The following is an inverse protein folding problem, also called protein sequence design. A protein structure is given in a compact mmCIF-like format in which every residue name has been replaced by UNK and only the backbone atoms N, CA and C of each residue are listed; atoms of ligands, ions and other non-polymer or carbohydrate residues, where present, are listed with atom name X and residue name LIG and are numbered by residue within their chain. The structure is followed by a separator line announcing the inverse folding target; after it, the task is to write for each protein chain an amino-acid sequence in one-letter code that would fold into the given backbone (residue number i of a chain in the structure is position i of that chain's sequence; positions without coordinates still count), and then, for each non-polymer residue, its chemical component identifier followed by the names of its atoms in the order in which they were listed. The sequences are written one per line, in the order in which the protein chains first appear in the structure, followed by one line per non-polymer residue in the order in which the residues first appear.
data_IF_889814182877
#
_entry.id   IF_889814182877
#
_cell.length_a   1.000
_cell.length_b   1.000
_cell.length_c   1.000
_cell.angle_alpha   90.00
_cell.angle_beta   90.00
_cell.angle_gamma   90.00
#
_symmetry.space_group_name_H-M   'P 1'
#
loop_
_entity.id
_entity.type
_entity.pdbx_description
1 polymer ?
#
# COMPACT_ATOMS: atom_id res chain seq x y z
N UNK A 1 -15.40 -10.10 -8.84
CA UNK A 1 -14.63 -9.03 -9.51
C UNK A 1 -13.37 -8.86 -8.85
N UNK A 2 -12.16 -8.51 -9.47
CA UNK A 2 -11.29 -7.55 -9.01
C UNK A 2 -11.25 -6.06 -8.72
N UNK A 3 -11.90 -5.34 -9.76
CA UNK A 3 -12.43 -4.16 -9.76
C UNK A 3 -13.49 -3.62 -8.24
N UNK A 4 -14.30 -4.12 -8.23
CA UNK A 4 -15.52 -3.93 -7.54
C UNK A 4 -14.48 -4.37 -5.88
N UNK A 5 -13.43 -4.89 -5.92
CA UNK A 5 -13.14 -4.97 -4.38
C UNK A 5 -12.76 -3.40 -4.22
N UNK A 6 -11.64 -2.94 -5.03
CA UNK A 6 -11.16 -1.75 -4.70
C UNK A 6 -11.73 -0.37 -4.01
N UNK A 7 -12.88 -0.21 -4.95
CA UNK A 7 -13.90 0.75 -4.66
C UNK A 7 -14.87 0.35 -3.12
N UNK A 8 -14.70 -0.92 -2.62
CA UNK A 8 -15.30 -1.68 -1.64
C UNK A 8 -14.29 -0.87 -0.41
N UNK A 9 -12.94 -1.36 -0.52
CA UNK A 9 -12.07 -0.99 0.26
C UNK A 9 -11.69 0.72 0.33
N UNK A 10 -12.29 1.02 -0.98
CA UNK A 10 -12.27 3.04 -1.02
C UNK A 10 -13.44 3.21 0.29
N UNK A 11 -14.55 2.86 -0.43
CA UNK A 11 -15.62 3.35 0.16
C UNK A 11 -15.56 2.91 1.94
N UNK A 12 -14.74 1.93 1.90
CA UNK A 12 -14.64 1.71 4.01
C UNK A 12 -13.45 2.72 4.41
N UNK A 13 -12.69 3.18 3.79
CA UNK A 13 -11.95 4.69 4.53
C UNK A 13 -12.43 5.23 4.70
N UNK A 14 -13.44 5.80 3.17
CA UNK A 14 -14.17 6.98 3.22
C UNK A 14 -15.56 7.09 4.58
N UNK A 15 -15.93 5.99 4.68
CA UNK A 15 -16.75 5.80 5.84
C UNK A 15 -15.61 5.83 7.30
N UNK A 16 -15.18 5.76 7.63
CA UNK A 16 -13.99 5.85 8.28
C UNK A 16 -13.81 7.04 9.18
N UNK A 17 -13.48 7.85 8.01
CA UNK A 17 -13.22 9.12 8.18
C UNK A 17 -14.04 10.01 8.34
N UNK A 18 -15.23 9.83 7.94
CA UNK A 18 -16.40 10.27 7.85
C UNK A 18 -17.07 10.30 9.22
N UNK A 19 -17.33 9.16 9.97
CA UNK A 19 -17.96 8.57 11.21
C UNK A 19 -16.76 9.43 12.19
N UNK A 20 -17.44 9.64 13.40
CA UNK A 20 -16.72 10.31 14.55
C UNK A 20 -16.26 9.44 15.30
N UNK A 21 -16.61 8.33 15.06
CA UNK A 21 -16.20 7.10 16.13
C UNK A 21 -16.26 5.48 15.26
N UNK A 22 -15.46 6.20 13.47
CA UNK A 22 -15.11 5.24 12.36
C UNK A 22 -13.95 4.66 12.94
N UNK A 23 -12.67 5.24 13.59
CA UNK A 23 -11.58 4.87 13.64
C UNK A 23 -11.62 3.30 14.93
N UNK A 24 -12.59 3.82 15.62
CA UNK A 24 -12.82 3.00 16.78
C UNK A 24 -13.52 1.76 16.71
N UNK A 25 -14.25 2.13 15.70
CA UNK A 25 -15.36 0.92 15.33
C UNK A 25 -14.69 0.08 14.02
N UNK A 26 -13.68 1.03 13.31
CA UNK A 26 -12.93 0.05 11.70
C UNK A 26 -11.85 -0.61 12.69
N UNK A 27 -11.22 -0.20 13.91
CA UNK A 27 -10.37 -1.18 14.44
C UNK A 27 -10.44 -2.47 15.51
N UNK A 28 -11.69 -2.23 15.62
CA UNK A 28 -12.30 -3.08 16.27
C UNK A 28 -12.98 -4.41 15.11
N UNK A 29 -13.58 -4.19 13.71
CA UNK A 29 -13.80 -4.99 12.95
C UNK A 29 -12.76 -5.51 12.35
N UNK A 30 -11.70 -4.94 11.52
CA UNK A 30 -10.29 -5.21 11.29
C UNK A 30 -9.70 -6.62 12.37
N UNK A 31 -9.74 -5.99 13.34
CA UNK A 31 -8.75 -6.97 14.12
C UNK A 31 -9.65 -8.11 14.13
N UNK A 32 -11.16 -8.50 14.62
CA UNK A 32 -12.01 -9.53 14.42
C UNK A 32 -11.45 -10.28 13.24
N UNK A 33 -11.22 -9.91 11.74
CA UNK A 33 -11.53 -10.42 10.66
C UNK A 33 -9.78 -10.95 10.19
N UNK A 34 -8.78 -9.76 10.53
CA UNK A 34 -7.62 -10.41 11.44
C UNK A 34 -7.43 -11.75 11.72
N UNK A 35 -8.26 -11.97 12.61
CA UNK A 35 -7.94 -13.13 13.24
C UNK A 35 -9.27 -14.26 12.47
N UNK A 36 -9.35 -14.40 11.30
CA UNK A 36 -10.30 -15.23 10.46
C UNK A 36 -9.30 -16.47 10.57
N UNK A 37 -9.83 -17.53 10.89
CA UNK A 37 -9.09 -18.47 10.61
C UNK A 37 -9.06 -18.75 9.00
N UNK A 38 -9.91 -17.93 8.24
CA UNK A 38 -9.89 -17.94 6.26
C UNK A 38 -8.89 -17.16 6.22
N UNK A 39 -7.72 -18.21 5.80
CA UNK A 39 -6.68 -16.79 5.42
C UNK A 39 -6.86 -15.95 4.18
N UNK A 40 -7.98 -16.15 3.47
CA UNK A 40 -8.05 -15.05 2.22
C UNK A 40 -8.53 -13.58 2.80
N UNK A 41 -9.54 -14.30 4.05
CA UNK A 41 -10.39 -12.86 4.65
C UNK A 41 -9.50 -12.27 5.54
N UNK A 42 -8.34 -13.33 6.38
CA UNK A 42 -7.60 -12.43 7.00
C UNK A 42 -6.40 -11.34 6.11
N UNK A 43 -5.86 -12.20 4.87
CA UNK A 43 -5.67 -11.00 4.28
C UNK A 43 -5.95 -9.85 3.76
N UNK A 44 -7.50 -10.00 3.30
CA UNK A 44 -8.14 -8.63 2.79
C UNK A 44 -8.19 -8.08 3.92
N UNK A 45 -8.61 -8.40 5.13
CA UNK A 45 -8.39 -7.08 6.67
C UNK A 45 -7.25 -6.98 6.39
N UNK A 46 -6.13 -7.02 6.17
CA UNK A 46 -4.53 -6.32 5.95
C UNK A 46 -4.80 -5.99 5.27
N UNK A 47 -4.84 -5.62 4.20
CA UNK A 47 -5.23 -5.09 3.13
C UNK A 47 -6.08 -3.63 3.17
N UNK A 48 -7.10 -3.88 3.98
CA UNK A 48 -8.38 -2.87 4.49
C UNK A 48 -7.40 -1.91 5.45
N UNK A 49 -6.63 -2.78 6.24
CA UNK A 49 -5.81 -2.16 7.39
C UNK A 49 -4.84 -1.43 6.35
N UNK A 50 -4.27 -1.72 6.00
CA UNK A 50 -2.70 -1.17 5.01
C UNK A 50 -3.32 0.48 4.67
N UNK A 51 -4.53 0.17 3.81
CA UNK A 51 -5.63 1.45 2.92
C UNK A 51 -5.86 2.82 3.84
N UNK A 52 -6.49 2.04 5.29
CA UNK A 52 -6.58 2.80 6.52
C UNK A 52 -5.78 3.20 6.70
N UNK A 53 -4.66 2.96 7.11
CA UNK A 53 -3.04 3.68 7.32
C UNK A 53 -2.66 4.64 6.56
N UNK A 54 -2.57 4.42 5.53
CA UNK A 54 -2.55 5.66 4.21
C UNK A 54 -3.42 6.48 4.06
N UNK A 55 -4.99 6.31 4.01
CA UNK A 55 -5.64 7.41 4.14
C UNK A 55 -6.38 8.22 4.99
N UNK A 56 -6.44 7.39 6.37
CA UNK A 56 -7.22 8.31 7.07
C UNK A 56 -6.39 8.74 8.08
N UNK A 57 -5.39 9.01 8.19
CA UNK A 57 -4.41 10.05 8.81
C UNK A 57 -4.40 9.58 10.53
N UNK A 58 -4.18 10.83 11.42
CA UNK A 58 -3.74 10.60 12.66
C UNK A 58 -4.71 10.10 13.46
N UNK A 59 -6.06 10.48 13.15
CA UNK A 59 -7.12 9.78 13.76
C UNK A 59 -7.13 8.22 14.03
N UNK A 60 -6.86 7.69 12.88
CA UNK A 60 -7.02 6.19 12.40
C UNK A 60 -5.59 5.24 13.17
N UNK A 61 -4.49 6.57 12.75
CA UNK A 61 -3.12 5.88 13.79
C UNK A 61 -3.24 5.81 15.35
N UNK A 62 -3.65 7.01 15.76
CA UNK A 62 -3.68 6.96 17.05
C UNK A 62 -4.82 5.88 17.43
N UNK A 63 -5.57 5.13 17.52
CA UNK A 63 -6.43 4.09 17.56
C UNK A 63 -5.87 2.60 17.07
N UNK A 64 -4.92 2.58 16.22
CA UNK A 64 -4.02 1.38 15.50
C UNK A 64 -3.04 1.13 16.33
N UNK A 65 -2.41 2.44 17.36
CA UNK A 65 -1.51 2.31 18.04
C UNK A 65 -1.23 1.98 19.40
N UNK A 66 -3.06 2.04 19.69
CA UNK A 66 -3.26 1.68 21.04
C UNK A 66 -3.20 0.15 21.15
N UNK A 67 -2.38 -0.02 22.39
CA UNK A 67 -2.65 -1.79 23.35
C UNK A 67 -3.45 -2.62 22.46
N UNK A 68 -5.08 -1.91 22.74
CA UNK A 68 -6.19 -2.59 22.77
C UNK A 68 -6.30 -3.42 21.28
N UNK A 69 -5.93 -2.59 19.83
CA UNK A 69 -5.96 -3.11 18.84
C UNK A 69 -4.60 -4.09 18.78
N UNK A 70 -3.43 -3.40 19.21
CA UNK A 70 -2.00 -4.38 18.75
C UNK A 70 -1.80 -5.69 19.70
N UNK A 71 -2.74 -5.77 20.92
CA UNK A 71 -2.64 -6.97 21.03
C UNK A 71 -3.66 -7.89 20.80
N UNK A 72 -4.37 -7.51 19.59
CA UNK A 72 -5.37 -8.37 18.42
C UNK A 72 -4.38 -8.85 18.08
N UNK A 73 -3.68 -7.94 16.88
CA UNK A 73 -2.52 -8.54 16.23
C UNK A 73 -1.53 -9.45 16.74
N UNK A 74 -1.12 -9.35 17.93
CA UNK A 74 -0.23 -10.14 18.87
C UNK A 74 -0.79 -11.71 19.11
N UNK A 75 -1.90 -11.65 19.26
CA UNK A 75 -2.53 -13.03 19.37
C UNK A 75 -2.40 -13.98 18.41
N UNK A 76 -2.34 -13.20 17.25
CA UNK A 76 -2.26 -14.12 15.81
C UNK A 76 -0.60 -14.71 15.76
N UNK A 77 -0.21 -13.97 15.77
CA UNK A 77 1.42 -14.21 16.20
C UNK A 77 1.73 -15.38 16.99
N UNK A 78 0.98 -14.86 18.16
CA UNK A 78 1.59 -15.68 19.62
C UNK A 78 1.04 -17.13 19.83
N UNK A 79 2.11 -18.26 20.05
CA UNK A 79 1.74 -19.72 20.07
C UNK A 79 0.67 -19.75 21.00
N UNK A 80 0.65 -18.90 21.79
CA UNK A 80 -0.52 -19.18 23.15
C UNK A 80 -1.27 -19.10 23.02
N UNK A 81 -2.21 -18.51 21.42
CA UNK A 81 -3.12 -18.04 21.46
C UNK A 81 -3.74 -18.61 19.90
N UNK A 82 -3.67 -17.60 18.72
CA UNK A 82 -3.83 -18.02 17.64
C UNK A 82 -2.72 -18.43 16.50
N UNK A 83 -1.80 -18.42 16.92
CA UNK A 83 -0.29 -17.96 16.62
C UNK A 83 -0.39 -19.44 16.05
N UNK A 84 -0.38 -20.91 16.65
CA UNK A 84 -0.44 -22.82 16.23
C UNK A 84 -1.52 -22.67 15.16
N UNK A 85 -2.42 -22.00 15.16
CA UNK A 85 -3.97 -22.16 13.88
C UNK A 85 -3.26 -21.28 12.85
N UNK A 86 -2.91 -20.10 12.90
CA UNK A 86 -3.06 -18.90 12.00
C UNK A 86 -1.88 -19.11 10.54
N UNK A 87 -2.76 -19.64 9.70
CA UNK A 87 -1.68 -19.72 8.61
C UNK A 87 -0.40 -18.82 8.20
N UNK A 88 1.00 -19.48 7.95
CA UNK A 88 1.91 -18.67 8.02
C UNK A 88 2.15 -17.31 7.58
N UNK A 89 1.18 -17.48 6.40
CA UNK A 89 1.48 -16.25 5.38
C UNK A 89 0.88 -15.18 6.07
N UNK A 90 -0.03 -15.11 6.98
CA UNK A 90 -0.60 -14.53 7.79
C UNK A 90 0.11 -13.67 8.86
N UNK A 91 1.00 -14.47 9.73
CA UNK A 91 1.45 -14.57 10.67
C UNK A 91 3.08 -13.76 9.60
N UNK A 92 3.81 -13.83 8.63
CA UNK A 92 4.24 -13.12 8.07
C UNK A 92 3.66 -11.81 7.77
N UNK A 93 2.51 -11.78 6.86
CA UNK A 93 2.11 -10.55 7.00
C UNK A 93 2.30 -9.57 7.94
N UNK A 94 1.40 -10.27 9.14
CA UNK A 94 0.98 -9.19 10.43
C UNK A 94 2.88 -9.06 10.85
N UNK A 95 3.73 -9.61 10.55
CA UNK A 95 5.08 -9.23 11.22
C UNK A 95 5.37 -7.88 10.07
N UNK A 96 5.38 -8.04 9.10
CA UNK A 96 5.62 -7.11 8.25
C UNK A 96 5.34 -5.83 8.33
N UNK A 97 3.62 -5.76 8.76
CA UNK A 97 2.65 -4.48 9.16
C UNK A 97 3.27 -3.85 10.48
N UNK A 98 3.67 -4.90 11.52
CA UNK A 98 4.13 -4.60 12.78
C UNK A 98 5.74 -3.75 12.40
N UNK A 99 6.21 -4.66 11.51
CA UNK A 99 7.28 -3.53 11.50
C UNK A 99 7.32 -2.83 10.45
N UNK A 100 6.85 -2.45 9.83
CA UNK A 100 6.79 -1.42 8.65
C UNK A 100 5.91 -0.66 9.91
N UNK A 101 5.36 -0.41 10.44
CA UNK A 101 4.82 0.73 11.59
C UNK A 101 6.35 1.02 12.51
N UNK A 102 6.99 0.10 12.99
CA UNK A 102 8.17 0.30 13.55
C UNK A 102 8.99 1.71 13.18
N UNK A 103 9.03 1.83 11.53
CA UNK A 103 10.10 2.17 10.58
C UNK A 103 8.77 3.86 10.47
N UNK A 104 7.57 3.67 10.55
CA UNK A 104 6.90 4.72 9.70
C UNK A 104 6.10 5.63 10.84
N UNK A 105 6.13 5.14 12.48
CA UNK A 105 5.38 5.56 13.67
C UNK A 105 6.58 5.17 14.22
N UNK A 106 7.23 6.40 14.12
CA UNK A 106 8.72 6.59 14.98
C UNK A 106 8.23 6.90 16.48
N UNK A 107 6.93 7.92 16.88
CA UNK A 107 6.68 8.92 17.67
C UNK A 107 5.72 8.03 18.22
N UNK A 108 5.38 6.28 18.09
CA UNK A 108 4.11 5.67 19.02
C UNK A 108 5.30 4.93 20.07
N UNK A 109 5.27 4.97 21.13
CA UNK A 109 6.45 3.87 21.72
C UNK A 109 5.53 2.50 21.85
N UNK A 110 4.37 2.70 21.94
CA UNK A 110 3.70 1.30 22.04
C UNK A 110 3.90 0.70 21.02
N UNK A 111 4.02 1.03 19.80
CA UNK A 111 4.30 0.04 18.56
C UNK A 111 5.77 -0.72 18.83
N UNK A 112 6.56 0.14 18.78
CA UNK A 112 8.11 -0.27 19.21
C UNK A 112 7.97 -1.54 20.26
N UNK A 113 6.94 -1.12 21.72
CA UNK A 113 7.27 -1.94 22.57
C UNK A 113 6.47 -3.59 22.14
N UNK A 114 5.60 -3.26 21.68
CA UNK A 114 4.70 -4.64 21.42
C UNK A 114 5.69 -5.60 20.04
N UNK A 115 6.75 -5.23 19.26
CA UNK A 115 7.07 -5.22 18.26
C UNK A 115 8.68 -5.81 19.26
N UNK A 116 9.65 -5.43 19.54
CA UNK A 116 10.51 -5.75 20.68
C UNK A 116 9.89 -6.64 21.39
N UNK A 117 8.86 -7.03 22.06
CA UNK A 117 8.71 -7.83 23.34
C UNK A 117 8.20 -9.06 22.45
N UNK A 118 7.80 -9.23 20.94
CA UNK A 118 8.10 -9.97 20.43
C UNK A 118 8.78 -10.80 20.13
N UNK A 119 9.78 -9.80 19.65
CA UNK A 119 11.46 -10.16 19.35
C UNK A 119 11.86 -11.13 20.49
N UNK A 120 11.95 -10.44 21.59
CA UNK A 120 12.41 -10.80 22.96
C UNK A 120 11.76 -12.47 23.62
N UNK A 121 10.83 -12.49 22.86
CA UNK A 121 9.76 -13.91 23.37
C UNK A 121 10.35 -15.50 22.26
N UNK A 122 11.07 -14.65 20.70
CA UNK A 122 11.68 -15.25 19.73
C UNK A 122 10.16 -15.75 18.84
N UNK A 123 9.31 -14.90 18.98
CA UNK A 123 7.87 -15.48 18.31
C UNK A 123 8.05 -14.52 16.73
N UNK A 124 9.27 -13.69 17.04
CA UNK A 124 9.78 -12.57 15.64
C UNK A 124 11.69 -12.86 15.92
N UNK A 125 11.99 -13.85 15.01
CA UNK A 125 13.44 -14.05 14.78
C UNK A 125 14.28 -13.19 14.46
N UNK A 126 13.89 -12.82 12.97
CA UNK A 126 14.68 -11.68 12.25
C UNK A 126 13.65 -10.96 11.94
N UNK A 127 13.89 -9.56 11.34
CA UNK A 127 13.12 -8.42 10.91
C UNK A 127 12.99 -8.89 9.56
N UNK A 128 11.78 -8.92 9.18
CA UNK A 128 11.26 -8.86 7.82
C UNK A 128 11.58 -8.21 6.86
N UNK A 129 12.24 -8.31 5.71
CA UNK A 129 12.75 -7.24 4.48
C UNK A 129 10.93 -7.07 3.87
N UNK A 130 11.18 -5.83 4.22
CA UNK A 130 9.76 -4.92 3.67
C UNK A 130 10.25 -4.91 2.25
N UNK A 131 9.14 -4.69 1.26
CA UNK A 131 9.59 -4.39 0.06
C UNK A 131 9.80 -2.97 -0.26
N UNK A 132 10.51 -2.23 -0.78
CA UNK A 132 10.91 -1.10 -1.16
C UNK A 132 9.96 0.57 -0.91
N UNK A 133 8.42 -0.32 -1.43
CA UNK A 133 7.54 0.58 -1.53
C UNK A 133 6.69 0.93 0.29
N UNK A 134 7.30 0.25 1.16
CA UNK A 134 6.88 0.66 2.53
C UNK A 134 7.46 1.44 3.81
N UNK A 135 8.24 1.76 3.08
CA UNK A 135 9.31 2.85 3.65
C UNK A 135 9.08 4.52 3.36
N UNK A 136 8.33 4.58 2.27
CA UNK A 136 8.26 6.04 2.43
C UNK A 136 6.90 6.07 3.47
N UNK A 137 7.29 7.28 4.86
CA UNK A 137 6.45 8.14 5.22
C UNK A 137 5.50 8.93 4.46
N UNK A 138 4.27 8.89 4.10
CA UNK A 138 3.93 10.12 3.32
C UNK A 138 4.34 11.33 3.64
N UNK A 139 5.03 11.68 2.98
CA UNK A 139 5.22 13.33 2.50
C UNK A 139 4.33 13.88 3.56
N UNK A 140 4.86 14.63 4.66
CA UNK A 140 3.70 15.95 5.34
C UNK A 140 2.72 16.58 4.04
N UNK A 141 1.87 16.25 4.26
CA UNK A 141 0.71 16.82 2.87
C UNK A 141 1.48 18.70 3.25
N UNK A 142 2.58 19.04 2.95
CA UNK A 142 2.48 20.52 2.73
C UNK A 142 1.44 20.77 1.48
N UNK A 143 0.87 21.66 2.22
CA UNK A 143 -0.09 22.32 1.30
C UNK A 143 0.50 22.94 0.56
N UNK A 144 1.20 22.65 -0.69
CA UNK A 144 1.69 22.86 -2.01
C UNK A 144 0.15 23.06 -2.61
N UNK A 145 0.09 24.23 -3.08
CA UNK A 145 -1.93 24.54 -3.46
C UNK A 145 -1.95 23.81 -4.19
N UNK A 146 -3.35 23.29 -4.22
CA UNK A 146 -4.18 22.25 -5.02
C UNK A 146 -3.98 23.56 -6.76
N UNK A 147 -3.55 24.34 -6.79
CA UNK A 147 -2.84 25.21 -7.94
C UNK A 147 -1.59 24.77 -7.91
N UNK A 148 -0.64 24.62 -7.90
CA UNK A 148 0.87 23.91 -8.26
C UNK A 148 1.00 22.67 -9.09
N UNK A 149 -0.16 21.95 -8.92
CA UNK A 149 -0.20 20.90 -9.37
C UNK A 149 -1.12 20.96 -11.19
N UNK A 150 -2.25 21.48 -10.80
CA UNK A 150 -3.02 22.21 -11.75
C UNK A 150 -2.25 22.43 -13.31
N UNK A 151 -1.23 23.36 -12.48
CA UNK A 151 -0.14 24.19 -13.74
C UNK A 151 0.93 23.48 -14.15
N UNK A 152 0.97 22.43 -13.34
CA UNK A 152 2.15 21.62 -14.17
C UNK A 152 1.66 21.04 -14.76
N UNK A 153 0.22 20.42 -14.95
CA UNK A 153 -0.24 19.17 -15.91
C UNK A 153 -0.82 19.64 -17.07
N UNK A 154 -0.99 21.35 -16.60
CA UNK A 154 -1.47 22.30 -17.98
C UNK A 154 -0.05 22.50 -18.73
N UNK A 155 0.95 22.86 -18.40
CA UNK A 155 2.42 22.66 -18.76
C UNK A 155 2.75 21.70 -19.72
N UNK A 156 2.38 20.07 -18.86
CA UNK A 156 2.95 19.31 -19.78
C UNK A 156 1.99 18.47 -20.89
N UNK A 157 0.49 19.03 -20.36
CA UNK A 157 -0.08 18.90 -21.84
C UNK A 157 -0.13 19.90 -23.22
N UNK A 158 0.49 21.21 -22.79
CA UNK A 158 0.89 22.16 -23.57
C UNK A 158 2.22 21.38 -24.21
N UNK A 159 3.45 21.00 -23.61
CA UNK A 159 4.45 20.71 -24.09
C UNK A 159 4.23 19.19 -25.16
N UNK A 160 3.48 18.44 -25.09
CA UNK A 160 3.06 17.13 -25.68
C UNK A 160 2.35 17.53 -26.42
N UNK A 161 1.65 18.39 -26.94
CA UNK A 161 0.68 18.86 -27.99
C UNK A 161 1.72 19.70 -29.11
N UNK A 162 3.11 19.46 -28.83
CA UNK A 162 3.83 20.79 -29.81
C UNK A 162 4.80 19.87 -30.66
N UNK A 163 4.74 20.48 -31.66
CA UNK A 163 5.49 19.56 -33.04
C UNK A 163 6.77 19.84 -32.78
N UNK A 164 7.55 20.67 -31.70
CA UNK A 164 8.84 20.43 -31.68
C UNK A 164 10.10 19.53 -30.66
N UNK A 165 10.75 19.30 -30.97
CA UNK A 165 11.23 17.87 -30.56
C UNK A 165 12.18 18.11 -29.14
N UNK A 166 12.17 19.71 -28.32
CA UNK A 166 12.87 20.16 -27.48
C UNK A 166 11.62 20.47 -26.50
N UNK A 167 10.58 21.03 -26.83
CA UNK A 167 9.46 20.78 -26.02
C UNK A 167 8.68 18.56 -25.82
N UNK A 168 8.73 17.93 -26.00
CA UNK A 168 9.02 16.51 -26.10
C UNK A 168 9.60 16.20 -25.47
N UNK A 169 10.72 16.21 -25.91
CA UNK A 169 12.08 16.06 -24.51
C UNK A 169 11.80 16.87 -23.38
N UNK A 170 11.58 17.78 -22.81
CA UNK A 170 10.83 18.51 -21.61
C UNK A 170 9.97 17.94 -21.11
N UNK A 171 8.71 17.61 -22.29
CA UNK A 171 7.88 16.60 -21.84
C UNK A 171 8.52 15.24 -20.77
N UNK A 172 9.24 14.69 -21.78
CA UNK A 172 9.74 13.22 -20.93
C UNK A 172 10.41 13.60 -20.04
N UNK A 173 11.15 14.31 -19.52
CA UNK A 173 12.02 14.55 -18.48
C UNK A 173 10.84 15.17 -17.54
N UNK A 174 9.99 15.75 -17.71
CA UNK A 174 8.97 16.42 -16.73
C UNK A 174 8.06 14.74 -16.33
N UNK A 175 7.66 14.04 -17.26
CA UNK A 175 7.03 13.08 -17.24
C UNK A 175 7.87 12.00 -16.38
N UNK A 176 9.22 11.74 -16.40
CA UNK A 176 10.28 10.85 -15.85
C UNK A 176 10.84 11.39 -14.55
N UNK A 177 10.77 12.78 -14.29
CA UNK A 177 10.60 13.57 -13.00
C UNK A 177 9.37 13.01 -12.31
N UNK A 178 8.01 13.54 -12.61
CA UNK A 178 6.98 13.19 -12.11
C UNK A 178 6.62 11.52 -11.57
N UNK A 179 7.56 10.78 -12.94
CA UNK A 179 7.53 9.11 -12.49
C UNK A 179 8.14 8.43 -11.55
N UNK A 180 8.94 9.61 -11.47
CA UNK A 180 10.05 9.53 -10.26
C UNK A 180 9.92 9.77 -9.06
N UNK A 181 9.08 10.76 -8.79
CA UNK A 181 8.18 11.36 -7.63
C UNK A 181 6.85 10.53 -7.20
N UNK A 182 5.99 10.05 -8.34
CA UNK A 182 5.26 9.01 -8.00
C UNK A 182 5.46 7.78 -8.37
N UNK A 183 6.90 6.68 -8.06
CA UNK A 183 7.18 5.30 -8.17
C UNK A 183 6.96 5.56 -6.69
N UNK A 184 7.63 6.45 -5.64
CA UNK A 184 7.85 6.98 -4.72
C UNK A 184 6.39 7.37 -3.87
N UNK A 185 5.16 7.43 -4.14
CA UNK A 185 3.69 8.22 -3.57
C UNK A 185 2.45 6.75 -4.41
N UNK A 186 1.77 5.89 -3.78
CA UNK A 186 1.28 5.05 -4.81
C UNK A 186 0.13 5.72 -5.15
N UNK A 187 0.42 6.68 -6.19
CA UNK A 187 -0.56 7.12 -7.20
C UNK A 187 -0.18 6.89 -8.48
N UNK A 188 0.55 6.33 -8.65
CA UNK A 188 0.77 5.52 -10.48
C UNK A 188 -0.56 4.85 -11.15
N UNK A 189 -1.03 4.27 -10.31
CA UNK A 189 -2.63 3.62 -11.08
C UNK A 189 -3.62 5.06 -11.41
N UNK A 190 -3.71 5.99 -10.34
CA UNK A 190 -4.56 7.43 -10.68
C UNK A 190 -4.10 8.33 -11.75
N UNK A 191 -3.27 8.30 -11.98
CA UNK A 191 -2.02 9.14 -12.76
C UNK A 191 -2.41 8.29 -14.63
N UNK A 192 -2.59 6.91 -14.66
CA UNK A 192 -2.53 6.40 -15.77
C UNK A 192 -4.00 6.64 -15.71
N UNK A 193 -5.08 6.11 -15.17
CA UNK A 193 -6.38 6.61 -15.20
C UNK A 193 -7.00 8.03 -15.89
N UNK A 194 -6.10 9.13 -15.67
CA UNK A 194 -6.57 10.61 -15.38
C UNK A 194 -5.90 10.80 -16.85
N UNK A 195 -4.98 9.89 -17.33
CA UNK A 195 -3.89 10.45 -18.64
C UNK A 195 -5.08 9.81 -19.74
N UNK A 196 -5.69 8.35 -19.32
CA UNK A 196 -6.79 7.56 -20.10
C UNK A 196 -8.18 8.43 -20.04
N UNK A 197 -8.35 9.03 -19.03
CA UNK A 197 -9.95 9.68 -19.11
C UNK A 197 -9.67 11.18 -19.80
N UNK A 198 -7.87 11.74 -19.88
CA UNK A 198 -8.26 13.35 -20.59
C UNK A 198 -7.91 12.79 -22.72
N UNK A 199 -7.91 11.65 -23.01
CA UNK A 199 -7.78 11.60 -24.18
C UNK A 199 -8.84 11.10 -24.99
N UNK A 200 -10.01 11.44 -24.82
CA UNK A 200 -10.96 10.77 -25.71
C UNK A 200 -10.89 10.58 -27.31
N UNK A 201 -10.44 9.23 -27.89
CA UNK A 201 -9.90 9.18 -29.19
C UNK A 201 -8.75 8.46 -29.67
N UNK A 202 -8.14 7.86 -28.54
CA UNK A 202 -6.80 7.10 -28.64
C UNK A 202 -7.24 5.29 -28.99
N UNK A 203 -8.18 4.97 -29.94
CA UNK A 203 -7.79 3.72 -30.71
C UNK A 203 -7.58 2.55 -29.82
N UNK A 204 -8.90 2.00 -29.18
CA UNK A 204 -8.59 -0.22 -28.90
C UNK A 204 -7.73 -0.46 -30.29
N UNK A 205 -6.50 -1.23 -29.79
CA UNK A 205 -5.85 -2.22 -30.01
C UNK A 205 -4.32 -2.62 -29.62
N UNK A 206 -3.75 -1.76 -28.81
CA UNK A 206 -2.45 -2.07 -28.40
C UNK A 206 -2.16 -1.95 -27.13
N UNK A 207 -3.63 -2.46 -26.27
CA UNK A 207 -3.14 -2.05 -24.61
C UNK A 207 -3.11 -3.61 -24.15
N UNK A 208 -3.46 -4.71 -24.91
CA UNK A 208 -3.47 -6.17 -24.09
C UNK A 208 -1.95 -6.53 -24.52
N UNK A 209 -0.71 -5.98 -24.80
CA UNK A 209 0.20 -6.09 -24.73
C UNK A 209 1.22 -5.63 -23.63
N UNK A 210 1.05 -4.16 -23.14
CA UNK A 210 1.59 -3.59 -21.75
C UNK A 210 1.46 -3.99 -20.41
N UNK A 211 0.18 -4.18 -20.39
CA UNK A 211 -0.53 -4.77 -19.40
C UNK A 211 -0.20 -6.41 -18.77
N UNK A 212 0.46 -7.15 -19.62
CA UNK A 212 0.79 -8.67 -19.75
C UNK A 212 2.15 -8.76 -19.47
N UNK A 213 2.73 -7.90 -20.59
CA UNK A 213 4.29 -7.85 -19.91
C UNK A 213 4.91 -7.67 -18.41
N UNK A 214 3.90 -6.77 -18.17
CA UNK A 214 4.37 -6.47 -16.43
C UNK A 214 3.84 -7.53 -15.70
N UNK A 215 2.46 -8.25 -16.24
CA UNK A 215 2.03 -9.00 -14.65
C UNK A 215 3.00 -10.87 -15.40
N UNK A 216 3.42 -10.72 -16.61
CA UNK A 216 4.40 -11.90 -16.86
C UNK A 216 5.73 -11.66 -16.73
N UNK A 217 6.57 -10.78 -16.29
CA UNK A 217 8.13 -11.10 -16.06
C UNK A 217 8.11 -10.98 -14.56
N UNK A 218 7.13 -10.92 -13.63
CA UNK A 218 7.14 -11.12 -12.51
C UNK A 218 6.92 -12.71 -11.85
N UNK A 219 6.09 -13.34 -13.33
CA UNK A 219 5.73 -14.58 -12.75
C UNK A 219 7.13 -15.97 -13.29
N UNK A 220 8.06 -15.60 -14.02
CA UNK A 220 9.05 -16.23 -14.96
C UNK A 220 10.30 -16.46 -14.22
N UNK A 221 10.26 -15.71 -12.56
CA UNK A 221 11.70 -15.84 -12.42
C UNK A 221 12.15 -16.32 -11.19
N UNK A 222 11.03 -17.61 -10.73
CA UNK A 222 10.90 -18.66 -9.65
C UNK A 222 10.68 -20.12 -10.51
N UNK A 223 11.02 -20.22 -11.91
CA UNK A 223 11.17 -21.47 -12.65
C UNK A 223 12.44 -22.05 -13.33
N UNK A 224 12.70 -21.49 -13.18
CA UNK A 224 14.28 -21.36 -13.58
C UNK A 224 15.36 -21.47 -12.69
N UNK A 225 15.59 -22.47 -11.59
CA UNK A 225 17.16 -22.69 -10.74
C UNK A 225 16.85 -24.33 -10.33
N UNK A 226 16.94 -25.25 -10.72
CA UNK A 226 16.71 -26.29 -10.61
C UNK A 226 16.91 -27.67 -11.93
N UNK A 227 18.38 -27.91 -12.17
CA UNK A 227 18.57 -29.45 -13.50
C UNK A 227 18.88 -28.68 -14.45
N UNK A 228 20.47 -28.34 -15.02
CA UNK A 228 20.94 -28.85 -15.85
C UNK A 228 22.61 -28.83 -15.56
N UNK A 229 23.21 -29.16 -14.59
CA UNK A 229 24.48 -30.02 -14.88
C UNK A 229 24.12 -31.29 -14.93
N UNK A 230 25.15 -31.59 -16.02
CA UNK A 230 25.13 -32.88 -16.23
C UNK A 230 24.00 -33.36 -17.67
#
# INVERSE_FOLDING_TARGET
NPEDRWDCIQAFYQLVNKESDGPQVATRLLAHKIQSPQEREALQALTVLEACMNNCGQRFHSEAAKFRFLNELIKVLSPKYLGQWAPEKVKDRVTEVLYGWTLWLKEEPKIQEAYRMLKKQGVVKKDPKLPDTVLVPPPPRTTTSVFDQEDKAKLLAKLLKSNLPEDLQTANRLIKHTIKEVRCTALGIRLVLVILMLVPGLIFDFFFCVCVCVCVCVCTQDSINHDWFS
#
